data_IF_648694848377
#
_entry.id   IF_648694848377
#
_cell.length_a   1.000
_cell.length_b   1.000
_cell.length_c   1.000
_cell.angle_alpha   90.00
_cell.angle_beta   90.00
_cell.angle_gamma   90.00
#
_symmetry.space_group_name_H-M   'P 1'
#
loop_
_entity.id
_entity.type
_entity.pdbx_description
1 polymer ?
#
# COMPACT_ATOMS: atom_id res chain seq x y z
N UNK A 1 -19.90 -8.42 8.06
CA UNK A 1 -18.05 -7.86 7.16
C UNK A 1 -18.92 -8.04 6.00
N UNK A 2 -18.88 -9.83 5.14
CA UNK A 2 -18.75 -10.22 4.30
C UNK A 2 -19.91 -9.74 3.08
N UNK A 3 -21.30 -9.24 4.36
CA UNK A 3 -22.31 -8.84 3.29
C UNK A 3 -22.14 -7.41 3.14
N UNK A 4 -21.41 -6.51 3.41
CA UNK A 4 -21.02 -5.09 3.02
C UNK A 4 -19.90 -5.37 1.53
N UNK A 5 -19.26 -6.16 1.73
CA UNK A 5 -17.88 -6.30 0.38
C UNK A 5 -18.65 -6.53 -0.35
N UNK A 6 -19.39 -8.03 -0.70
CA UNK A 6 -20.44 -8.40 -1.16
C UNK A 6 -21.54 -7.36 -2.13
N UNK A 7 -22.18 -6.54 -1.20
CA UNK A 7 -22.90 -5.61 -1.86
C UNK A 7 -22.28 -4.63 -2.16
N UNK A 8 -21.46 -3.99 -1.83
CA UNK A 8 -20.27 -3.12 -2.52
C UNK A 8 -20.04 -3.00 -4.06
N UNK A 9 -19.65 -4.72 -3.90
CA UNK A 9 -18.98 -5.02 -5.81
C UNK A 9 -20.03 -5.66 -6.38
N UNK A 10 -21.53 -6.02 -5.43
CA UNK A 10 -22.87 -5.88 -6.52
C UNK A 10 -23.06 -3.99 -7.09
N UNK A 11 -23.12 -3.84 -6.46
CA UNK A 11 -23.66 -1.96 -6.48
C UNK A 11 -22.37 -1.53 -7.32
N UNK A 12 -21.20 -1.77 -7.59
CA UNK A 12 -20.59 -1.30 -8.14
C UNK A 12 -20.55 -1.77 -9.41
N UNK A 13 -20.96 -3.51 -10.16
CA UNK A 13 -21.77 -3.42 -11.29
C UNK A 13 -22.95 -3.09 -11.52
N UNK A 14 -23.50 -2.43 -10.97
CA UNK A 14 -24.78 -1.92 -11.48
C UNK A 14 -24.49 0.08 -11.81
N UNK A 15 -23.76 0.81 -11.57
CA UNK A 15 -23.67 2.06 -11.44
C UNK A 15 -24.77 3.18 -10.68
N UNK A 16 -25.08 2.65 -9.71
CA UNK A 16 -25.62 3.26 -8.88
C UNK A 16 -25.10 4.44 -8.17
N UNK A 17 -25.98 5.68 -7.18
CA UNK A 17 -25.52 6.74 -6.82
C UNK A 17 -24.88 6.07 -5.15
N UNK A 18 -24.29 4.87 -4.90
CA UNK A 18 -23.29 4.32 -3.81
C UNK A 18 -22.20 4.86 -4.10
N UNK A 19 -21.53 5.35 -4.66
CA UNK A 19 -19.96 5.53 -5.37
C UNK A 19 -19.82 6.40 -4.03
N UNK A 20 -19.95 6.58 -2.89
CA UNK A 20 -19.78 6.92 -1.92
C UNK A 20 -19.26 5.73 -1.13
N UNK A 21 -20.12 5.17 -1.18
CA UNK A 21 -20.01 3.63 -0.12
C UNK A 21 -18.88 3.03 -0.52
N UNK A 22 -18.35 2.83 -1.54
CA UNK A 22 -17.53 2.41 -2.28
C UNK A 22 -15.81 3.04 -1.76
N UNK A 23 -16.18 4.26 -1.91
CA UNK A 23 -14.87 5.25 -1.54
C UNK A 23 -14.65 4.60 -0.26
N UNK A 24 -15.47 5.04 0.56
CA UNK A 24 -15.47 3.99 1.85
C UNK A 24 -14.87 3.14 2.17
N UNK A 25 -15.07 1.82 1.36
CA UNK A 25 -14.95 0.76 1.43
C UNK A 25 -13.45 0.44 1.05
N UNK A 26 -12.81 1.34 0.12
CA UNK A 26 -12.01 1.52 -0.60
C UNK A 26 -10.68 1.61 0.84
N UNK A 27 -11.04 3.05 1.32
CA UNK A 27 -10.00 3.57 2.29
C UNK A 27 -10.46 2.53 3.53
N UNK A 28 -11.58 1.98 4.06
CA UNK A 28 -11.11 1.22 4.86
C UNK A 28 -10.45 0.10 4.72
N UNK A 29 -10.43 -0.60 3.75
CA UNK A 29 -9.58 -1.72 3.30
C UNK A 29 -8.19 -1.44 3.48
N UNK A 30 -8.00 0.10 2.85
CA UNK A 30 -6.48 0.26 2.92
C UNK A 30 -6.09 0.46 3.99
N UNK A 31 -7.01 1.24 4.68
CA UNK A 31 -6.17 1.42 6.58
C UNK A 31 -6.23 0.10 7.33
N UNK A 32 -7.25 -0.66 6.86
CA UNK A 32 -7.22 -2.21 7.54
C UNK A 32 -6.32 -3.04 6.82
N UNK A 33 -5.56 -2.89 5.61
CA UNK A 33 -4.35 -3.92 5.28
C UNK A 33 -3.04 -3.29 6.13
N UNK A 34 -3.01 -1.74 6.09
CA UNK A 34 -2.04 -1.45 7.12
C UNK A 34 -1.79 -2.15 8.20
N UNK A 35 -3.14 -1.83 9.09
CA UNK A 35 -3.21 -2.03 10.63
C UNK A 35 -3.18 -3.79 10.86
N UNK A 36 -3.38 -4.47 9.50
CA UNK A 36 -2.83 -6.23 9.82
C UNK A 36 -1.55 -6.24 9.28
N UNK A 37 -0.85 -5.71 8.46
CA UNK A 37 0.17 -5.95 8.27
C UNK A 37 1.36 -5.16 9.75
N UNK A 38 0.92 -4.24 10.45
CA UNK A 38 1.08 -4.16 11.59
C UNK A 38 0.98 -5.14 12.41
N UNK A 39 0.54 -5.84 13.25
CA UNK A 39 0.50 -7.39 13.59
C UNK A 39 1.12 -8.36 13.39
N UNK A 40 1.75 -8.31 11.84
CA UNK A 40 2.46 -9.28 11.13
C UNK A 40 3.46 -9.41 11.61
N UNK A 41 3.99 -7.75 11.48
CA UNK A 41 5.39 -6.95 12.27
C UNK A 41 5.91 -7.21 13.99
N UNK A 42 4.35 -7.62 14.63
CA UNK A 42 3.81 -7.18 16.25
C UNK A 42 4.38 -6.70 16.65
N UNK A 43 3.92 -4.86 15.94
CA UNK A 43 4.10 -3.41 16.30
C UNK A 43 3.09 -3.48 16.92
N UNK A 44 3.20 -2.02 18.22
CA UNK A 44 2.31 -1.85 18.67
C UNK A 44 2.41 0.07 18.56
N UNK A 45 0.93 0.57 18.78
CA UNK A 45 1.51 1.71 18.88
C UNK A 45 2.12 2.73 19.17
N UNK A 46 3.15 2.54 20.49
CA UNK A 46 4.36 2.74 20.56
C UNK A 46 5.58 2.52 19.81
N UNK A 47 5.25 1.88 18.76
CA UNK A 47 6.16 1.62 17.77
C UNK A 47 5.92 2.61 16.70
N UNK A 48 5.26 3.05 16.58
CA UNK A 48 4.39 4.05 15.74
C UNK A 48 3.88 5.25 15.57
N UNK A 49 4.86 5.91 16.89
CA UNK A 49 5.05 7.34 16.91
C UNK A 49 5.53 8.09 16.10
N UNK A 50 5.66 9.03 15.93
CA UNK A 50 6.51 10.10 14.87
C UNK A 50 7.58 9.72 14.48
N UNK A 51 8.51 9.84 15.62
CA UNK A 51 10.22 9.79 15.46
C UNK A 51 10.42 8.05 15.51
N UNK A 52 9.51 7.95 15.64
CA UNK A 52 9.97 5.68 15.88
C UNK A 52 11.03 5.45 14.66
N UNK A 53 11.76 4.71 14.84
CA UNK A 53 12.99 3.87 13.78
C UNK A 53 12.58 2.33 13.95
N UNK A 54 12.37 2.21 12.62
CA UNK A 54 12.28 0.84 12.32
C UNK A 54 13.10 -0.32 12.73
N UNK A 55 12.31 -1.16 13.50
CA UNK A 55 13.14 -2.68 14.04
C UNK A 55 14.01 -3.45 13.40
N UNK A 56 14.16 -2.73 11.70
CA UNK A 56 15.33 -3.10 11.53
C UNK A 56 16.96 -1.91 11.45
N UNK A 57 16.28 -1.00 11.72
CA UNK A 57 17.73 -0.14 12.13
C UNK A 57 17.53 -0.16 13.62
N UNK A 58 16.64 -0.22 14.52
CA UNK A 58 16.87 -0.46 16.45
C UNK A 58 17.90 -1.92 16.68
N UNK A 59 19.13 -1.34 17.35
CA UNK A 59 19.31 -2.34 17.92
C UNK A 59 19.27 -3.41 18.92
N UNK A 60 19.15 -4.70 18.97
CA UNK A 60 18.40 -5.91 19.66
C UNK A 60 18.62 -7.24 19.27
N UNK A 61 18.31 -8.41 20.24
CA UNK A 61 17.79 -9.68 19.44
C UNK A 61 16.76 -9.61 18.82
N UNK A 62 15.98 -9.02 18.96
CA UNK A 62 14.50 -9.37 17.64
C UNK A 62 14.53 -9.31 16.28
N UNK A 63 15.94 -8.96 16.16
CA UNK A 63 16.59 -8.69 14.57
C UNK A 63 16.08 -9.70 13.61
N UNK A 64 16.85 -11.27 13.93
CA UNK A 64 17.47 -12.31 13.34
C UNK A 64 15.71 -13.24 13.59
N UNK A 65 15.46 -13.31 14.32
CA UNK A 65 14.24 -14.47 14.73
C UNK A 65 12.93 -13.99 13.97
N UNK A 66 12.78 -12.94 14.14
CA UNK A 66 11.30 -12.52 13.99
C UNK A 66 11.48 -12.36 11.63
N UNK A 67 12.55 -12.16 11.07
CA UNK A 67 12.40 -12.20 9.99
C UNK A 67 12.18 -13.31 9.37
N UNK A 68 12.37 -14.45 10.14
CA UNK A 68 12.05 -15.63 9.22
C UNK A 68 10.60 -16.25 9.24
N UNK A 69 9.40 -15.28 9.94
CA UNK A 69 7.87 -15.48 10.09
C UNK A 69 7.62 -14.63 9.19
N UNK A 70 8.32 -13.77 8.80
CA UNK A 70 7.73 -12.55 7.49
C UNK A 70 7.52 -13.53 6.25
N UNK A 71 5.77 -12.81 5.80
CA UNK A 71 5.69 -13.67 4.48
C UNK A 71 7.09 -12.50 3.85
N UNK A 72 7.21 -13.34 2.57
CA UNK A 72 8.29 -13.12 1.43
C UNK A 72 8.32 -11.43 0.80
N UNK A 73 6.87 -11.33 0.96
CA UNK A 73 6.86 -9.67 0.51
C UNK A 73 6.89 -8.82 1.34
N UNK A 74 6.97 -8.94 2.64
CA UNK A 74 7.30 -8.05 4.29
C UNK A 74 8.64 -8.01 4.60
N UNK A 75 9.68 -9.41 4.12
CA UNK A 75 10.80 -9.22 4.30
C UNK A 75 11.67 -7.97 3.91
N UNK A 76 12.53 -7.53 4.73
CA UNK A 76 13.70 -6.16 4.92
C UNK A 76 14.40 -6.80 3.41
N UNK A 77 14.43 -5.55 2.68
CA UNK A 77 15.42 -5.23 1.75
C UNK A 77 16.96 -4.81 2.11
N UNK A 78 17.94 -4.83 1.26
CA UNK A 78 19.25 -4.18 1.84
C UNK A 78 19.37 -2.53 2.18
N UNK A 79 18.10 -2.15 1.46
CA UNK A 79 17.96 -0.27 1.46
C UNK A 79 17.74 -0.41 3.32
N UNK A 80 16.50 -1.15 3.25
CA UNK A 80 16.10 -1.08 5.04
C UNK A 80 16.49 -1.38 5.86
N UNK A 81 17.86 -2.16 5.77
CA UNK A 81 18.83 -2.54 6.83
C UNK A 81 19.71 -1.20 6.90
N UNK A 82 20.11 -0.59 5.78
CA UNK A 82 21.28 0.28 5.93
C UNK A 82 21.05 1.94 5.77
N UNK A 83 19.42 2.00 5.87
CA UNK A 83 18.81 3.39 5.83
C UNK A 83 18.16 3.63 7.08
N UNK A 84 18.15 4.12 8.02
CA UNK A 84 17.18 4.56 8.86
C UNK A 84 15.63 5.18 8.34
N UNK A 85 14.58 4.68 9.20
CA UNK A 85 13.30 5.10 8.04
C UNK A 85 12.32 4.71 9.45
N UNK A 86 10.65 5.49 9.26
CA UNK A 86 10.16 4.88 10.22
C UNK A 86 9.54 3.77 9.68
N UNK A 87 8.77 2.81 10.76
CA UNK A 87 8.25 1.40 10.70
C UNK A 87 7.03 1.56 9.81
N UNK A 88 6.51 2.38 9.53
CA UNK A 88 5.33 2.78 8.80
C UNK A 88 5.40 1.85 7.22
N UNK A 89 6.30 2.05 6.58
CA UNK A 89 7.22 1.54 5.44
C UNK A 89 7.35 0.42 5.01
N UNK A 90 7.18 -0.05 6.22
CA UNK A 90 7.67 -1.74 6.35
C UNK A 90 6.58 -2.61 6.50
N UNK A 91 5.50 -2.03 6.28
CA UNK A 91 3.76 -2.48 5.97
C UNK A 91 3.56 -2.74 4.55
N UNK A 92 3.93 -1.84 3.36
CA UNK A 92 4.27 -1.64 2.08
C UNK A 92 4.58 -3.09 1.57
N UNK A 93 3.89 -3.99 0.98
CA UNK A 93 3.85 -5.46 0.58
C UNK A 93 5.28 -5.71 -0.79
N UNK A 94 5.04 -4.18 -1.15
CA UNK A 94 6.17 -3.77 -2.32
C UNK A 94 7.74 -3.35 -2.06
N UNK A 95 8.43 -4.35 -2.31
CA UNK A 95 9.91 -4.30 -2.06
C UNK A 95 10.44 -3.13 -2.19
N UNK A 96 10.24 -2.80 -3.96
CA UNK A 96 10.88 -1.90 -4.46
C UNK A 96 10.29 -0.64 -4.48
N UNK A 97 8.39 -0.56 -3.98
CA UNK A 97 7.85 0.94 -3.42
C UNK A 97 8.51 1.14 -1.98
N UNK A 98 8.94 0.31 -0.90
CA UNK A 98 9.71 0.99 0.08
C UNK A 98 10.91 1.13 -0.11
N UNK A 99 12.05 1.03 -0.78
CA UNK A 99 13.04 1.29 -1.58
C UNK A 99 13.10 2.97 -1.92
N UNK A 100 11.97 3.16 -2.67
CA UNK A 100 12.00 4.03 -3.62
C UNK A 100 11.64 5.16 -2.10
N UNK A 101 10.27 4.78 -1.35
CA UNK A 101 10.13 5.73 -0.17
C UNK A 101 11.65 6.36 0.47
N UNK A 102 12.10 5.35 1.07
CA UNK A 102 13.39 5.01 1.89
C UNK A 102 14.19 5.76 1.48
N UNK A 103 14.45 6.09 -0.06
CA UNK A 103 15.34 6.30 -0.52
C UNK A 103 15.46 8.12 -0.76
N UNK A 104 14.00 8.57 -0.79
CA UNK A 104 13.36 9.35 -0.87
C UNK A 104 13.71 10.42 0.24
N UNK A 105 13.66 9.57 1.68
CA UNK A 105 14.01 10.09 2.73
C UNK A 105 12.42 11.33 2.71
N UNK A 106 13.52 12.46 3.57
CA UNK A 106 12.68 13.82 3.76
C UNK A 106 11.94 14.69 2.33
N UNK A 107 11.79 14.13 1.39
CA UNK A 107 11.92 14.96 -0.27
C UNK A 107 10.69 15.06 -0.61
N UNK A 108 9.25 14.48 0.35
CA UNK A 108 7.86 14.16 0.26
C UNK A 108 7.11 14.80 1.50
N UNK A 109 5.81 15.20 1.14
CA UNK A 109 4.84 15.87 1.72
C UNK A 109 4.41 14.27 2.51
N UNK A 110 4.88 13.43 3.39
CA UNK A 110 4.10 12.09 3.93
C UNK A 110 2.63 12.54 4.08
N UNK A 111 1.86 13.35 5.00
CA UNK A 111 0.45 13.90 5.13
C UNK A 111 -0.14 13.94 4.00
N UNK A 112 0.04 14.18 2.94
CA UNK A 112 -0.39 14.28 1.29
C UNK A 112 0.06 13.10 0.96
N UNK A 113 0.90 11.84 1.13
CA UNK A 113 0.93 10.78 0.29
C UNK A 113 0.24 9.44 1.03
N UNK A 114 -0.11 10.17 2.35
CA UNK A 114 -1.16 9.30 3.13
C UNK A 114 -2.09 9.23 2.33
N UNK A 115 -2.74 10.81 2.71
CA UNK A 115 -4.05 11.25 1.71
C UNK A 115 -4.36 10.70 0.86
N UNK A 116 -3.37 10.61 -0.08
CA UNK A 116 -3.28 10.16 -1.69
C UNK A 116 -3.41 8.71 -1.64
N UNK A 117 -2.80 8.14 -0.86
CA UNK A 117 -2.99 6.41 -0.73
C UNK A 117 -4.23 6.04 -0.16
N UNK A 118 -4.64 6.32 0.63
CA UNK A 118 -6.00 6.07 1.22
C UNK A 118 -7.08 6.40 0.42
N UNK A 119 -7.08 7.51 -0.63
CA UNK A 119 -7.95 7.77 -1.55
C UNK A 119 -8.52 8.56 -1.03
N UNK A 120 -8.25 9.50 0.03
CA UNK A 120 -9.18 10.77 0.67
C UNK A 120 -8.35 11.81 -0.21
N UNK A 121 -7.82 12.05 -0.86
CA UNK A 121 -7.27 13.07 -1.48
C UNK A 121 -7.94 12.87 -3.13
N UNK A 122 -7.97 14.43 -4.29
CA UNK A 122 -8.77 14.37 -5.13
C UNK A 122 -7.36 14.89 -6.21
N UNK A 123 -7.05 14.24 -7.44
CA UNK A 123 -6.22 14.55 -8.28
C UNK A 123 -6.86 15.03 -9.24
N UNK A 124 -6.31 16.39 -9.77
CA UNK A 124 -7.14 16.70 -10.91
C UNK A 124 -8.69 16.44 -10.96
N UNK A 125 -9.12 16.16 -9.89
CA UNK A 125 -11.25 15.95 -9.60
C UNK A 125 -11.33 14.38 -9.53
N UNK A 126 -9.76 13.82 -9.98
CA UNK A 126 -9.90 11.94 -10.17
C UNK A 126 -9.33 11.49 -8.75
N UNK A 127 -10.22 10.59 -8.59
CA UNK A 127 -9.60 9.85 -7.12
C UNK A 127 -8.33 9.11 -7.04
N UNK A 128 -7.52 9.86 -6.83
CA UNK A 128 -6.26 9.34 -6.11
C UNK A 128 -6.92 7.86 -5.08
N UNK A 129 -5.95 6.76 -5.67
CA UNK A 129 -5.82 5.66 -3.84
C UNK A 129 -5.24 4.54 -4.74
N UNK A 130 -5.10 3.66 -3.52
CA UNK A 130 -4.54 2.02 -3.74
C UNK A 130 -5.77 1.69 -3.34
N UNK A 131 -5.85 0.53 -4.30
CA UNK A 131 -7.50 -0.28 -3.83
C UNK A 131 -6.34 -2.31 -3.31
N UNK A 132 -7.49 -1.99 -2.72
CA UNK A 132 -6.89 -3.76 -1.92
C UNK A 132 -8.37 -5.01 -2.43
N UNK A 133 -7.56 -5.67 -3.13
CA UNK A 133 -8.24 -6.75 -3.02
C UNK A 133 -7.51 -8.00 -2.69
N UNK A 134 -6.94 -8.57 -2.21
CA UNK A 134 -6.53 -9.39 -1.62
C UNK A 134 -5.91 -9.41 -0.26
N UNK A 135 -5.29 -10.23 0.51
CA UNK A 135 -4.39 -10.59 1.90
C UNK A 135 -3.55 -8.99 1.86
N UNK A 136 -3.10 -8.79 2.61
CA UNK A 136 -2.52 -7.28 2.52
C UNK A 136 -1.11 -7.29 2.59
N UNK A 137 -0.86 -8.47 3.04
CA UNK A 137 0.83 -8.89 2.73
C UNK A 137 1.10 -9.14 1.07
N UNK A 138 0.32 -9.37 0.64
CA UNK A 138 -0.22 -10.10 -1.16
C UNK A 138 0.08 -8.78 -1.92
N UNK A 139 1.41 -8.60 -2.47
CA UNK A 139 1.42 -7.73 -3.53
C UNK A 139 0.69 -7.81 -4.86
N UNK A 140 0.07 -8.97 -5.02
CA UNK A 140 -0.48 -9.04 -6.00
C UNK A 140 -2.33 -8.88 -6.06
N UNK A 141 -2.88 -8.20 -5.21
CA UNK A 141 -3.37 -7.59 -4.04
C UNK A 141 -3.91 -6.23 -4.32
N UNK A 142 -2.66 -5.74 -4.72
CA UNK A 142 -2.56 -4.02 -4.58
C UNK A 142 -2.64 -3.70 -6.03
N UNK A 143 -3.76 -2.66 -5.89
CA UNK A 143 -3.85 -1.76 -7.52
C UNK A 143 -3.35 -0.11 -7.35
N UNK A 144 -2.83 0.35 -8.58
CA UNK A 144 -2.87 1.29 -8.31
C UNK A 144 -3.50 2.68 -9.06
N UNK A 145 -4.50 3.05 -8.83
CA UNK A 145 -5.75 4.01 -9.45
C UNK A 145 -4.27 5.25 -10.51
N UNK A 146 -5.22 5.22 -11.52
CA UNK A 146 -4.52 6.68 -12.65
C UNK A 146 -4.02 7.88 -11.95
N UNK A 147 -4.80 8.40 -11.03
CA UNK A 147 -4.62 10.01 -10.62
C UNK A 147 -3.53 9.15 -9.61
N UNK A 148 -3.13 8.74 -8.89
CA UNK A 148 -1.88 8.42 -7.85
C UNK A 148 -0.81 7.95 -8.55
N UNK A 149 -1.11 7.29 -9.78
CA UNK A 149 0.09 7.22 -10.54
C UNK A 149 0.52 8.05 -11.41
N UNK A 150 -0.17 8.86 -11.89
CA UNK A 150 0.48 10.59 -12.81
C UNK A 150 1.27 11.03 -11.21
N UNK A 151 0.70 11.38 -10.67
CA UNK A 151 1.26 12.21 -9.62
C UNK A 151 2.82 11.42 -8.61
N UNK A 152 2.27 10.08 -8.29
CA UNK A 152 3.49 9.66 -7.71
C UNK A 152 4.38 8.46 -8.29
N UNK A 153 4.37 8.97 -9.93
CA UNK A 153 5.00 8.11 -10.63
C UNK A 153 6.49 7.90 -9.47
N UNK A 154 7.34 8.58 -9.51
CA UNK A 154 8.32 8.36 -8.55
C UNK A 154 8.58 7.15 -7.66
N UNK A 155 7.28 7.19 -7.01
CA UNK A 155 6.90 6.38 -6.15
C UNK A 155 7.04 4.62 -6.72
N UNK A 156 6.02 4.86 -7.62
CA UNK A 156 6.31 3.16 -8.03
C UNK A 156 7.15 2.95 -9.15
N UNK A 157 8.07 3.54 -9.60
CA UNK A 157 8.93 3.25 -10.54
C UNK A 157 9.81 2.20 -10.18
N UNK A 158 9.94 1.08 -10.97
CA UNK A 158 10.12 0.23 -11.17
C UNK A 158 9.89 -1.00 -10.20
N UNK A 159 8.29 -0.91 -9.86
CA UNK A 159 7.10 -1.49 -9.44
C UNK A 159 6.44 -2.65 -10.17
N UNK A 160 7.76 -3.55 -10.66
CA UNK A 160 6.73 -4.16 -11.96
C UNK A 160 5.99 -5.52 -11.62
N UNK A 161 5.66 -5.63 -10.19
CA UNK A 161 4.55 -6.56 -9.49
C UNK A 161 3.42 -5.81 -9.36
N UNK A 162 3.51 -4.72 -8.67
CA UNK A 162 2.31 -3.50 -8.85
C UNK A 162 1.92 -3.43 -10.06
N UNK A 163 2.50 -3.50 -11.44
CA UNK A 163 2.00 -2.92 -12.69
C UNK A 163 1.68 -4.12 -13.18
N UNK A 164 2.09 -5.65 -13.03
CA UNK A 164 1.47 -6.65 -12.97
C UNK A 164 -0.58 -6.52 -12.15
N UNK A 165 -0.23 -6.04 -10.78
CA UNK A 165 -1.23 -6.52 -10.40
C UNK A 165 -1.95 -5.49 -10.38
N UNK A 166 -2.00 -4.17 -10.41
CA UNK A 166 -2.86 -3.35 -11.54
C UNK A 166 -3.55 -3.55 -13.11
N UNK A 167 -2.42 -3.90 -13.79
CA UNK A 167 -2.88 -4.86 -14.98
C UNK A 167 -3.97 -5.45 -14.28
N UNK A 168 -3.84 -6.34 -14.18
CA UNK A 168 -4.61 -7.93 -13.97
C UNK A 168 -6.17 -7.77 -13.16
N UNK A 169 -6.56 -6.40 -12.52
CA UNK A 169 -7.43 -6.00 -11.65
C UNK A 169 -8.12 -5.30 -12.19
N UNK A 170 -7.82 -4.35 -13.03
CA UNK A 170 -8.42 -3.52 -14.12
C UNK A 170 -8.90 -4.17 -15.27
N UNK A 171 -7.84 -5.10 -15.92
CA UNK A 171 -8.51 -6.34 -17.08
C UNK A 171 -9.65 -7.13 -16.48
N UNK A 172 -9.87 -7.72 -15.42
CA UNK A 172 -11.16 -8.04 -14.79
C UNK A 172 -12.41 -7.28 -14.65
N UNK A 173 -12.10 -6.21 -15.07
CA UNK A 173 -13.46 -4.83 -15.25
C UNK A 173 -12.77 -4.41 -16.47
N UNK A 174 -12.44 -5.01 -17.29
CA UNK A 174 -12.58 -4.68 -19.02
C UNK A 174 -11.73 -3.38 -19.17
N UNK A 175 -11.05 -3.04 -17.77
CA UNK A 175 -10.16 -1.71 -18.02
C UNK A 175 -8.80 -1.87 -19.28
N UNK A 176 -8.37 -0.82 -19.92
CA UNK A 176 -7.57 -0.64 -20.39
C UNK A 176 -6.16 -1.07 -19.34
N UNK A 177 -4.98 -1.57 -19.73
CA UNK A 177 -3.86 -1.65 -19.09
C UNK A 177 -3.31 0.06 -18.60
N UNK A 178 -3.07 0.22 -17.52
CA UNK A 178 -2.49 1.47 -16.98
C UNK A 178 -0.77 1.63 -17.60
N UNK A 179 0.11 0.27 -16.93
CA UNK A 179 1.58 0.02 -17.12
C UNK A 179 1.67 -0.65 -18.71
N UNK A 180 2.79 -0.46 -19.37
CA UNK A 180 3.94 -0.96 -19.69
C UNK A 180 4.25 -2.16 -19.22
N UNK A 181 4.26 -3.67 -19.24
CA UNK A 181 4.71 -4.43 -18.67
C UNK A 181 5.65 -5.65 -19.70
N UNK A 182 7.25 -5.39 -19.79
CA UNK A 182 7.09 -5.77 -20.62
C UNK A 182 7.29 -7.70 -20.22
#
# INVERSE_FOLDING_TARGET
MRHLEMLAQNFYRLGSPRTDLLIHLIQFNFTKALIENTKIFGLTSNDMDDDALSPFNTEGPRKHDFQAFLPDSLRPTSIQFSTPHHPWLDLLPSAQMRDNLISAGESYDETRLCLDMKGCGRIRSERSGIIIWREPWDPSGWEITEAFAREWGWLIWNCHDLFRSTNHWRHQRSERPLFRVS
#
